data_IF_906124193481
#
_entry.id   IF_906124193481
#
_cell.length_a   1.000
_cell.length_b   1.000
_cell.length_c   1.000
_cell.angle_alpha   90.00
_cell.angle_beta   90.00
_cell.angle_gamma   90.00
#
_symmetry.space_group_name_H-M   'P 1'
#
loop_
_entity.id
_entity.type
_entity.pdbx_description
1 polymer ?
#
# COMPACT_ATOMS: atom_id res chain seq x y z
N UNK A 1 -0.40 -13.86 15.95
CA UNK A 1 0.02 -13.66 14.87
C UNK A 1 -0.03 -11.71 14.45
N UNK A 2 -1.15 -11.33 15.13
CA UNK A 2 -1.18 -9.53 15.07
C UNK A 2 -0.17 -9.08 16.11
N UNK A 3 0.69 -9.47 16.64
CA UNK A 3 1.49 -8.37 17.23
C UNK A 3 3.00 -8.55 16.66
N UNK A 4 3.52 -9.28 15.88
CA UNK A 4 4.54 -9.44 15.43
C UNK A 4 4.93 -8.13 13.98
N UNK A 5 3.83 -7.68 13.18
CA UNK A 5 3.89 -7.20 12.09
C UNK A 5 3.51 -5.75 12.84
N UNK A 6 2.84 -5.02 13.52
CA UNK A 6 3.03 -3.79 13.98
C UNK A 6 4.07 -3.24 14.65
N UNK A 7 4.88 -4.34 15.35
CA UNK A 7 5.97 -4.01 16.28
C UNK A 7 7.22 -3.94 15.22
N UNK A 8 7.23 -4.73 14.32
CA UNK A 8 7.86 -4.52 12.85
C UNK A 8 8.00 -3.04 12.06
N UNK A 9 6.94 -3.14 11.72
CA UNK A 9 6.22 -1.58 11.01
C UNK A 9 6.93 -0.52 11.79
N UNK A 10 6.78 -0.59 13.65
CA UNK A 10 6.87 0.80 13.74
C UNK A 10 8.57 0.99 14.28
N UNK A 11 9.31 -0.32 14.39
CA UNK A 11 10.66 -0.13 14.14
C UNK A 11 11.10 0.30 13.09
N UNK A 12 10.69 -0.59 11.71
CA UNK A 12 10.95 0.20 10.20
C UNK A 12 11.19 1.85 10.06
N UNK A 13 9.94 2.36 11.30
CA UNK A 13 9.63 3.62 10.73
C UNK A 13 10.74 5.18 11.26
N UNK A 14 11.54 4.02 12.63
CA UNK A 14 12.37 4.61 13.11
C UNK A 14 13.66 3.91 13.84
N UNK A 15 14.21 3.54 12.97
CA UNK A 15 15.24 2.17 13.32
C UNK A 15 16.18 2.60 14.00
N UNK A 16 16.60 3.86 14.38
CA UNK A 16 17.66 4.53 15.32
C UNK A 16 17.12 4.47 16.69
N UNK A 17 15.89 4.95 16.99
CA UNK A 17 14.93 5.39 18.03
C UNK A 17 13.75 3.74 18.30
N UNK A 18 13.62 2.89 18.04
CA UNK A 18 12.26 2.06 17.94
C UNK A 18 13.04 0.91 17.75
N UNK A 19 13.41 0.12 19.06
CA UNK A 19 13.46 -1.31 18.76
C UNK A 19 11.91 -2.50 18.69
N UNK A 20 12.48 -3.28 18.50
CA UNK A 20 11.60 -4.30 17.93
C UNK A 20 11.01 -4.42 20.04
N UNK A 21 11.54 -4.37 21.13
CA UNK A 21 10.85 -4.10 21.87
C UNK A 21 10.08 -3.00 22.45
N UNK A 22 10.53 -1.93 21.97
CA UNK A 22 9.46 -0.61 22.15
C UNK A 22 8.40 -0.70 21.83
N UNK A 23 9.08 -0.87 19.95
CA UNK A 23 7.90 -1.08 18.90
C UNK A 23 6.11 -2.12 19.42
N UNK A 24 6.80 -3.65 20.23
CA UNK A 24 6.19 -3.83 20.69
C UNK A 24 5.17 -3.91 21.69
N UNK A 25 6.03 -2.79 22.54
CA UNK A 25 5.06 -2.33 23.84
C UNK A 25 4.03 -0.88 23.67
N UNK A 26 4.70 -0.42 22.38
CA UNK A 26 3.43 0.88 21.68
C UNK A 26 2.66 0.37 21.52
N UNK A 27 2.62 -1.03 20.42
CA UNK A 27 1.87 -1.74 19.83
C UNK A 27 0.82 -2.18 20.70
N UNK A 28 1.42 -3.03 21.62
CA UNK A 28 0.53 -3.16 23.08
C UNK A 28 -0.40 -2.15 23.79
N UNK A 29 0.17 -1.08 23.93
CA UNK A 29 -0.55 0.21 24.28
C UNK A 29 -1.78 0.46 23.18
N UNK A 30 -1.22 0.46 22.25
CA UNK A 30 -2.56 0.93 21.12
C UNK A 30 -3.63 0.38 20.91
N UNK A 31 -3.34 -0.96 20.93
CA UNK A 31 -4.03 -2.66 20.75
C UNK A 31 -5.16 -2.22 21.92
N UNK A 32 -5.04 -2.21 23.17
CA UNK A 32 -5.87 -1.74 24.31
C UNK A 32 -6.72 -0.60 24.32
N UNK A 33 -6.13 0.67 23.81
CA UNK A 33 -6.94 1.93 23.97
C UNK A 33 -7.64 1.89 22.57
N UNK A 34 -7.75 0.78 21.46
CA UNK A 34 -8.91 1.13 20.52
C UNK A 34 -9.67 0.57 20.95
N UNK A 35 -9.79 -0.28 22.11
CA UNK A 35 -11.11 -1.03 23.05
C UNK A 35 -11.51 -1.74 21.75
N UNK A 36 -11.17 -2.57 21.25
CA UNK A 36 -11.78 -3.46 20.01
C UNK A 36 -13.01 -4.65 20.43
N UNK A 37 -13.26 -4.49 21.82
CA UNK A 37 -14.40 -4.99 22.29
C UNK A 37 -16.08 -3.86 21.71
N UNK A 38 -15.61 -2.70 21.84
CA UNK A 38 -16.72 -1.70 21.48
C UNK A 38 -16.90 -1.86 20.15
N UNK A 39 -15.56 -1.96 19.12
CA UNK A 39 -16.35 -2.57 17.85
C UNK A 39 -17.21 -3.75 17.65
N UNK A 40 -17.09 -4.88 18.42
CA UNK A 40 -17.37 -6.27 18.00
C UNK A 40 -18.79 -5.62 19.09
N UNK A 41 -19.36 -4.83 19.09
CA UNK A 41 -20.67 -4.66 20.22
C UNK A 41 -22.05 -4.28 19.10
N UNK A 42 -21.76 -4.17 18.04
CA UNK A 42 -22.94 -3.81 16.85
C UNK A 42 -22.63 -4.61 15.81
N UNK A 43 -23.24 -5.32 14.98
CA UNK A 43 -22.95 -5.52 13.38
C UNK A 43 -22.83 -4.48 12.34
N UNK A 44 -23.19 -3.14 12.78
CA UNK A 44 -23.51 -2.29 12.04
C UNK A 44 -21.96 -1.55 12.32
N UNK A 45 -21.38 -1.53 13.26
CA UNK A 45 -20.02 -0.67 13.52
C UNK A 45 -18.60 -1.74 12.95
N UNK A 46 -19.09 -3.04 13.01
CA UNK A 46 -18.06 -4.04 12.41
C UNK A 46 -18.08 -3.85 10.74
N UNK A 47 -19.28 -4.01 10.31
CA UNK A 47 -19.26 -3.59 8.72
C UNK A 47 -18.82 -2.26 8.38
N UNK A 48 -19.27 -1.28 9.01
CA UNK A 48 -18.37 -0.06 8.74
C UNK A 48 -16.95 0.06 9.22
N UNK A 49 -16.18 -0.85 9.78
CA UNK A 49 -14.75 -0.72 10.08
C UNK A 49 -14.15 -1.68 9.29
N UNK A 50 -14.84 -2.72 8.58
CA UNK A 50 -14.64 -3.91 7.93
C UNK A 50 -14.53 -3.08 6.24
N UNK A 51 -15.20 -2.49 6.11
CA UNK A 51 -15.65 -1.80 4.47
C UNK A 51 -14.59 -0.81 4.70
N UNK A 52 -14.33 0.30 5.73
CA UNK A 52 -13.27 1.13 5.92
C UNK A 52 -12.10 0.56 5.81
N UNK A 53 -11.69 -0.18 6.25
CA UNK A 53 -10.50 -0.71 5.97
C UNK A 53 -10.13 -1.54 4.36
N UNK A 54 -11.26 -2.34 3.93
CA UNK A 54 -11.22 -2.72 2.32
C UNK A 54 -11.23 -1.53 1.69
N UNK A 55 -11.68 -0.29 2.00
CA UNK A 55 -11.67 0.52 0.82
C UNK A 55 -10.06 1.06 0.76
N UNK A 56 -9.29 1.03 1.85
CA UNK A 56 -8.06 1.46 1.91
C UNK A 56 -7.05 0.21 1.13
N UNK A 57 -7.06 -0.81 1.94
CA UNK A 57 -6.53 -1.60 1.78
C UNK A 57 -6.58 -2.30 0.13
N UNK A 58 -7.45 -2.47 -0.64
CA UNK A 58 -7.99 -2.46 -1.95
C UNK A 58 -6.72 -2.01 -2.84
N UNK A 59 -6.89 -0.10 -2.58
CA UNK A 59 -6.19 0.23 -3.45
C UNK A 59 -4.72 0.19 -3.57
N UNK A 60 -4.94 0.20 -2.08
CA UNK A 60 -3.15 0.21 -1.64
C UNK A 60 -2.19 -1.42 -2.47
N UNK A 61 -3.19 -2.46 -2.08
CA UNK A 61 -2.64 -3.96 -2.98
C UNK A 61 -2.95 -3.49 -4.49
N UNK A 62 -3.60 -2.80 -5.32
CA UNK A 62 -3.55 -2.52 -6.28
C UNK A 62 -2.36 -1.67 -6.99
N UNK A 63 -1.48 -0.66 -5.97
CA UNK A 63 -0.58 -0.44 -6.64
C UNK A 63 0.47 -0.95 -6.71
N UNK A 64 0.68 -1.52 -5.24
CA UNK A 64 1.69 -2.24 -4.95
C UNK A 64 1.99 -3.66 -5.78
N UNK A 65 0.91 -3.96 -6.27
CA UNK A 65 1.01 -5.80 -7.19
C UNK A 65 1.33 -5.06 -8.98
N UNK A 66 1.00 -3.86 -9.41
CA UNK A 66 1.18 -3.43 -10.07
C UNK A 66 2.79 -2.75 -10.02
N UNK A 67 3.48 -2.31 -9.24
CA UNK A 67 4.91 -1.72 -9.71
C UNK A 67 5.70 -2.73 -8.93
N UNK A 68 5.01 -4.05 -8.46
CA UNK A 68 5.79 -4.60 -8.09
C UNK A 68 6.28 -5.82 -9.75
N UNK A 69 4.94 -6.06 -10.53
CA UNK A 69 4.92 -7.01 -11.05
C UNK A 69 5.00 -6.38 -12.31
N UNK A 70 4.40 -5.55 -12.62
CA UNK A 70 4.10 -4.95 -14.48
C UNK A 70 5.02 -4.04 -14.49
N UNK A 71 5.77 -3.18 -13.59
CA UNK A 71 6.73 -2.12 -13.95
C UNK A 71 8.25 -2.80 -13.60
N UNK A 72 8.47 -3.16 -12.50
CA UNK A 72 9.42 -3.89 -12.15
C UNK A 72 9.87 -4.90 -12.20
N UNK A 73 8.56 -6.10 -12.82
CA UNK A 73 8.70 -7.14 -13.17
C UNK A 73 9.46 -7.88 -12.04
N UNK A 74 9.19 -8.03 -10.86
CA UNK A 74 9.70 -8.73 -9.52
C UNK A 74 10.78 -8.41 -9.00
N UNK A 75 11.59 -7.67 -9.73
CA UNK A 75 12.94 -7.23 -9.01
C UNK A 75 13.12 -5.77 -8.43
N UNK A 76 13.76 -6.14 -7.40
CA UNK A 76 13.49 -5.03 -6.30
C UNK A 76 15.15 -5.02 -5.66
N UNK A 77 15.43 -3.69 -5.94
CA UNK A 77 17.21 -3.24 -5.33
C UNK A 77 16.80 -3.46 -3.90
N UNK A 78 17.57 -4.34 -3.02
CA UNK A 78 17.84 -4.18 -1.89
C UNK A 78 18.47 -3.24 -1.29
N UNK A 79 19.58 -2.88 -1.92
CA UNK A 79 20.58 -2.10 -1.75
C UNK A 79 19.94 -0.23 -1.32
N UNK A 80 19.39 -0.19 -2.30
CA UNK A 80 18.95 1.11 -3.10
C UNK A 80 17.55 1.42 -2.29
N UNK A 81 16.84 0.83 -1.91
CA UNK A 81 15.74 0.62 -0.72
C UNK A 81 16.22 0.87 0.64
N UNK A 82 17.04 0.63 1.27
CA UNK A 82 17.46 1.43 2.35
C UNK A 82 18.08 2.95 1.98
N UNK A 83 18.67 3.20 1.04
CA UNK A 83 19.39 4.48 0.74
C UNK A 83 18.25 5.63 0.87
N UNK A 84 18.64 6.40 1.49
CA UNK A 84 17.71 7.95 1.59
C UNK A 84 18.43 9.02 1.38
N UNK A 85 19.55 8.88 0.73
CA UNK A 85 19.96 9.87 -0.43
C UNK A 85 19.08 10.43 -0.96
N UNK A 86 19.29 11.81 -1.13
CA UNK A 86 18.30 12.72 -2.85
C UNK A 86 18.52 12.26 -3.72
N UNK A 87 18.53 11.75 -4.71
CA UNK A 87 18.06 11.13 -5.84
C UNK A 87 18.58 9.84 -5.97
N UNK A 88 18.07 9.21 -4.95
CA UNK A 88 18.68 7.65 -5.22
C UNK A 88 17.11 6.92 -5.52
N UNK A 89 17.02 5.86 -6.35
CA UNK A 89 16.11 4.57 -6.90
C UNK A 89 14.85 5.20 -6.20
N UNK A 90 14.61 4.91 -4.67
CA UNK A 90 12.94 4.94 -4.27
C UNK A 90 13.51 6.38 -2.90
N UNK A 91 13.97 6.86 -3.14
CA UNK A 91 13.53 8.03 -2.79
C UNK A 91 12.93 9.55 -3.35
N UNK A 92 12.32 9.19 -4.72
CA UNK A 92 11.52 9.57 -5.09
C UNK A 92 10.99 11.24 -4.95
N UNK A 93 10.27 11.84 -4.47
CA UNK A 93 10.20 13.18 -4.12
C UNK A 93 10.45 13.34 -2.52
N UNK A 94 11.29 13.98 -1.49
CA UNK A 94 11.66 14.06 -0.47
C UNK A 94 11.02 12.32 0.19
N UNK A 95 11.65 11.52 -0.08
CA UNK A 95 10.42 9.71 0.19
C UNK A 95 9.51 9.63 -0.06
N UNK A 96 8.86 10.49 -1.13
CA UNK A 96 7.32 9.92 -1.20
C UNK A 96 7.45 9.66 -2.66
N UNK A 97 6.71 8.68 -3.12
CA UNK A 97 5.87 8.37 -4.46
C UNK A 97 4.66 9.06 -4.83
N UNK A 98 5.08 10.35 -5.67
CA UNK A 98 3.69 11.12 -5.86
C UNK A 98 3.16 10.65 -6.97
N UNK A 99 3.29 9.33 -7.69
CA UNK A 99 2.63 8.96 -8.86
C UNK A 99 1.97 8.13 -7.62
N UNK A 100 2.25 7.10 -6.59
CA UNK A 100 1.57 5.90 -6.03
C UNK A 100 0.64 6.66 -5.33
N UNK A 101 1.02 8.10 -4.67
CA UNK A 101 -0.45 8.83 -3.87
C UNK A 101 -1.02 9.33 -5.02
N UNK A 102 -1.55 9.52 -5.95
CA UNK A 102 -2.30 9.86 -7.03
C UNK A 102 -2.77 9.00 -7.69
N UNK A 103 -2.80 7.88 -7.78
CA UNK A 103 -3.28 6.64 -8.20
C UNK A 103 -4.07 5.90 -6.61
N UNK A 104 -2.93 6.25 -5.73
CA UNK A 104 -4.21 5.52 -4.36
C UNK A 104 -5.00 6.48 -3.67
N UNK A 105 -5.24 7.87 -3.51
CA UNK A 105 -6.13 8.63 -3.16
C UNK A 105 -7.65 8.55 -3.51
N UNK A 106 -7.58 8.93 -4.73
CA UNK A 106 -8.79 9.05 -5.56
C UNK A 106 -9.55 7.36 -5.59
N UNK A 107 -8.55 6.46 -5.47
CA UNK A 107 -8.89 5.35 -5.44
C UNK A 107 -9.33 4.70 -4.46
N UNK A 108 -8.99 5.19 -3.19
CA UNK A 108 -9.27 5.02 -1.37
C UNK A 108 -10.45 5.40 -1.06
N UNK A 109 -10.28 7.17 -1.82
CA UNK A 109 -11.65 7.67 -2.30
C UNK A 109 -13.04 7.53 -2.30
N UNK A 110 -13.14 6.56 -3.66
CA UNK A 110 -14.38 6.33 -4.37
C UNK A 110 -14.67 4.98 -3.96
N UNK A 111 -13.68 4.05 -3.61
CA UNK A 111 -14.03 2.47 -2.66
C UNK A 111 -14.32 3.08 -1.52
N UNK A 112 -14.32 3.85 -0.48
CA UNK A 112 -14.85 4.59 0.71
C UNK A 112 -16.50 4.97 0.79
N UNK A 113 -16.07 5.56 -0.61
CA UNK A 113 -17.96 6.14 -0.74
C UNK A 113 -18.62 4.72 -1.39
N UNK A 114 -18.04 4.09 -1.46
CA UNK A 114 -18.85 2.83 -2.47
C UNK A 114 -18.83 1.77 -1.39
N UNK A 115 -17.98 1.57 0.10
CA UNK A 115 -18.09 0.61 1.15
C UNK A 115 -19.02 1.48 2.23
N UNK A 116 -19.34 2.57 2.34
CA UNK A 116 -19.74 3.47 3.50
C UNK A 116 -20.95 4.17 2.87
N UNK A 117 -21.25 4.77 2.14
CA UNK A 117 -22.72 5.38 1.83
C UNK A 117 -23.86 4.35 1.60
N UNK A 118 -24.61 4.02 2.52
CA UNK A 118 -26.10 3.45 2.47
C UNK A 118 -26.94 3.71 1.00
N UNK A 119 -26.71 4.27 0.12
CA UNK A 119 -27.07 4.28 -1.02
C UNK A 119 -26.33 3.48 -1.80
N UNK A 120 -25.17 2.86 -1.87
CA UNK A 120 -24.01 1.83 -2.44
C UNK A 120 -24.21 0.63 -2.25
N UNK A 121 -24.80 -0.02 -0.73
CA UNK A 121 -25.39 -0.55 -0.13
C UNK A 121 -25.34 -1.92 -1.30
N UNK A 122 -25.45 -2.34 -2.20
CA UNK A 122 -25.56 -3.64 -2.98
C UNK A 122 -24.07 -3.35 -3.72
N UNK A 123 -23.61 -2.61 -3.89
CA UNK A 123 -21.89 -2.36 -4.72
C UNK A 123 -21.16 -2.26 -3.05
N UNK A 124 -21.33 -2.26 -1.98
CA UNK A 124 -20.40 -1.82 -1.07
C UNK A 124 -19.09 -3.38 -0.78
N UNK A 125 -20.01 -4.47 -0.95
CA UNK A 125 -19.37 -6.09 -1.11
C UNK A 125 -17.97 -6.07 -1.96
N UNK A 126 -18.10 -5.15 -3.24
CA UNK A 126 -17.02 -4.71 -4.32
C UNK A 126 -16.08 -3.85 -4.02
N UNK A 127 -16.66 -3.01 -3.25
CA UNK A 127 -15.91 -1.90 -3.33
C UNK A 127 -14.02 -2.09 -2.95
N UNK A 128 -13.84 -2.85 -2.55
CA UNK A 128 -12.65 -3.49 -2.36
C UNK A 128 -12.00 -3.49 -3.92
N UNK A 129 -12.61 -4.35 -5.15
CA UNK A 129 -11.85 -5.00 -5.84
C UNK A 129 -12.15 -3.58 -7.08
N UNK A 130 -13.15 -2.83 -6.62
CA UNK A 130 -13.49 -1.44 -7.84
C UNK A 130 -12.28 -0.70 -6.80
N UNK A 131 -11.82 -0.48 -5.82
CA UNK A 131 -10.65 0.21 -6.02
C UNK A 131 -9.22 -0.21 -5.87
N UNK A 132 -8.87 -1.30 -5.79
CA UNK A 132 -8.21 -2.37 -6.54
C UNK A 132 -7.43 -2.00 -7.72
N UNK A 133 -8.59 -2.37 -8.55
CA UNK A 133 -8.82 -2.21 -9.87
C UNK A 133 -8.48 -0.31 -10.43
N UNK A 134 -9.08 0.11 -10.21
CA UNK A 134 -8.80 1.83 -10.29
C UNK A 134 -7.47 2.22 -10.06
N UNK A 135 -6.89 1.70 -8.90
CA UNK A 135 -5.91 2.23 -8.34
C UNK A 135 -4.60 1.79 -9.29
N UNK A 136 -4.93 0.40 -9.98
CA UNK A 136 -3.95 -0.39 -10.39
C UNK A 136 -4.01 -0.13 -12.12
N UNK A 137 -5.04 0.55 -11.93
CA UNK A 137 -5.19 1.06 -13.60
C UNK A 137 -4.08 2.53 -13.17
N UNK A 138 -4.88 3.40 -12.70
CA UNK A 138 -4.36 4.84 -12.47
C UNK A 138 -2.99 4.99 -12.36
N UNK A 139 -2.51 3.70 -11.38
CA UNK A 139 -1.00 3.60 -11.57
C UNK A 139 -0.18 3.09 -12.54
N UNK A 140 -0.75 2.25 -13.47
CA UNK A 140 -0.38 2.12 -14.85
C UNK A 140 -0.18 3.44 -15.93
N UNK A 141 -0.90 3.95 -15.56
CA UNK A 141 -1.28 5.39 -16.55
C UNK A 141 0.18 5.97 -16.07
N UNK A 142 0.24 6.60 -14.88
CA UNK A 142 0.97 7.15 -13.97
C UNK A 142 2.48 6.67 -14.62
N UNK A 143 2.72 5.80 -14.81
CA UNK A 143 4.06 5.07 -14.55
C UNK A 143 4.05 4.56 -15.78
N UNK A 144 3.50 5.17 -16.89
CA UNK A 144 3.76 4.23 -18.17
C UNK A 144 4.76 4.53 -18.97
N UNK A 145 5.70 5.49 -18.94
CA UNK A 145 6.97 5.86 -19.25
C UNK A 145 8.08 4.94 -18.93
N UNK A 146 7.63 5.00 -17.25
CA UNK A 146 8.74 3.85 -16.44
C UNK A 146 8.91 2.91 -16.88
N UNK A 147 7.58 2.16 -16.86
CA UNK A 147 7.36 0.73 -18.00
C UNK A 147 8.38 0.53 -19.17
N UNK A 148 8.04 1.69 -19.97
CA UNK A 148 8.30 1.88 -21.29
C UNK A 148 9.67 1.33 -21.44
N UNK A 149 10.42 2.51 -20.58
CA UNK A 149 11.76 2.66 -20.18
C UNK A 149 12.18 1.37 -19.62
N UNK A 150 11.97 0.58 -18.62
CA UNK A 150 11.90 -0.74 -18.08
C UNK A 150 11.88 -1.76 -19.22
N UNK A 151 11.40 -2.09 -20.22
CA UNK A 151 10.99 -3.05 -21.06
C UNK A 151 12.13 -2.73 -22.20
N UNK A 152 12.73 -1.74 -22.43
CA UNK A 152 13.38 -1.43 -23.19
C UNK A 152 14.92 -1.48 -23.00
N UNK A 153 15.84 -1.46 -21.38
CA UNK A 153 16.31 -2.02 -20.88
C UNK A 153 16.44 -3.39 -20.43
N UNK A 154 15.29 -4.38 -20.74
CA UNK A 154 15.35 -5.68 -20.47
C UNK A 154 15.37 -6.38 -21.89
N UNK A 155 15.07 -5.40 -23.16
CA UNK A 155 15.80 -6.38 -24.57
C UNK A 155 17.12 -5.73 -24.70
N UNK A 156 17.64 -5.03 -24.14
CA UNK A 156 19.45 -4.85 -24.28
C UNK A 156 20.35 -5.76 -23.54
N UNK A 157 19.57 -6.41 -22.48
CA UNK A 157 20.56 -7.30 -21.51
C UNK A 157 20.27 -8.67 -22.39
N UNK A 158 20.00 -9.14 -23.22
CA UNK A 158 19.60 -10.53 -23.79
C UNK A 158 21.53 -10.57 -24.26
N UNK A 159 21.93 -12.25 -23.30
CA UNK A 159 23.05 -12.30 -23.82
C UNK A 159 23.02 -12.54 -25.39
N UNK A 160 24.32 -12.07 -26.45
CA UNK A 160 24.81 -12.58 -27.53
C UNK A 160 24.57 -13.89 -27.46
N UNK A 161 24.04 -14.71 -28.23
CA UNK A 161 24.65 -16.10 -27.98
C UNK A 161 25.76 -15.78 -29.16
N UNK A 162 26.65 -16.50 -28.61
CA UNK A 162 28.20 -16.70 -29.16
C UNK A 162 28.20 -17.97 -29.86
#
# INVERSE_FOLDING_TARGET
>A
ANFVSPAYDLANVWPQKITFKVGGMISTVAALVVTPWNLFSNPTVVNYFLGGLGAFLGPLFGVIMVDYYLIKHGRVDVNELFDATPGSRYYYRKGVNPKALWAFLPAAGVAAVLALVKTFSDVAPYSWFIGTAMAAGLYLLLCRDERAAAADNSVSDKPVEV
#
